data_IF_926677567770
#
_entry.id   IF_926677567770
#
_cell.length_a   1.000
_cell.length_b   1.000
_cell.length_c   1.000
_cell.angle_alpha   90.00
_cell.angle_beta   90.00
_cell.angle_gamma   90.00
#
_symmetry.space_group_name_H-M   'P 1'
#
loop_
_entity.id
_entity.type
_entity.pdbx_description
1 polymer ?
#
# COMPACT_ATOMS: atom_id res chain seq x y z
N UNK A 1 -2.57 3.61 38.68
CA UNK A 1 -1.64 4.28 37.69
C UNK A 1 -1.47 3.43 37.10
N UNK A 2 -1.58 3.58 35.69
CA UNK A 2 -0.75 1.98 34.86
C UNK A 2 0.96 2.57 34.80
N UNK A 3 1.58 1.60 34.91
CA UNK A 3 2.71 1.63 35.41
C UNK A 3 3.68 2.45 34.44
N UNK A 4 4.51 3.10 33.98
CA UNK A 4 5.01 3.79 32.99
C UNK A 4 5.14 2.67 31.60
N UNK A 5 5.28 1.52 31.97
CA UNK A 5 5.45 0.70 31.18
C UNK A 5 3.83 0.48 30.29
N UNK A 6 2.99 0.06 31.06
CA UNK A 6 1.61 0.10 30.29
C UNK A 6 1.38 1.08 29.69
N UNK A 7 1.87 2.72 29.24
CA UNK A 7 1.60 3.55 28.82
C UNK A 7 2.61 3.48 28.01
N UNK A 8 3.39 2.96 27.60
CA UNK A 8 4.24 2.95 26.48
C UNK A 8 4.02 1.50 25.30
N UNK A 9 3.37 0.28 26.23
CA UNK A 9 3.05 -0.33 25.49
C UNK A 9 1.69 -0.24 24.66
N UNK A 10 0.68 0.93 25.50
CA UNK A 10 -0.16 0.86 24.33
C UNK A 10 0.00 1.79 23.55
N UNK A 11 1.02 2.86 23.36
CA UNK A 11 1.24 3.76 22.80
C UNK A 11 1.96 3.19 21.53
N UNK A 12 2.50 1.86 22.03
CA UNK A 12 3.33 0.81 20.75
C UNK A 12 1.61 0.28 19.84
N UNK A 13 1.11 -0.39 20.50
CA UNK A 13 -0.15 -0.71 19.94
C UNK A 13 -0.94 0.21 19.18
N UNK A 14 -1.12 1.37 19.54
CA UNK A 14 -1.67 2.27 18.68
C UNK A 14 -0.85 2.54 17.38
N UNK A 15 0.60 2.79 17.82
CA UNK A 15 1.36 2.61 16.10
C UNK A 15 1.15 1.59 15.24
N UNK A 16 0.91 0.24 16.10
CA UNK A 16 0.72 -1.22 14.98
C UNK A 16 -0.38 -1.32 14.41
N UNK A 17 -1.40 -0.91 15.13
CA UNK A 17 -2.93 -0.58 14.91
C UNK A 17 -2.79 0.24 13.34
N UNK A 18 -2.38 1.53 13.61
CA UNK A 18 -2.20 2.81 12.87
C UNK A 18 -1.70 2.18 11.39
N UNK A 19 -0.45 1.55 11.32
CA UNK A 19 0.58 0.96 10.21
C UNK A 19 -0.63 -0.45 9.54
N UNK A 20 -1.41 -0.88 10.47
CA UNK A 20 -2.39 -1.81 9.91
C UNK A 20 -3.67 -1.65 8.96
N UNK A 21 -3.85 -0.10 9.72
CA UNK A 21 -4.98 0.56 9.14
C UNK A 21 -4.79 0.98 7.57
N UNK A 22 -3.20 1.87 7.50
CA UNK A 22 -2.76 2.23 6.39
C UNK A 22 -2.52 1.36 4.99
N UNK A 23 -2.24 0.20 5.91
CA UNK A 23 -2.60 -0.90 4.53
C UNK A 23 -4.00 -1.21 4.17
N UNK A 24 -4.68 -1.49 5.10
CA UNK A 24 -6.22 -1.70 4.56
C UNK A 24 -6.69 -0.47 3.87
N UNK A 25 -6.46 0.61 4.22
CA UNK A 25 -6.87 1.67 3.76
C UNK A 25 -6.60 1.46 1.88
N UNK A 26 -4.93 1.50 2.17
CA UNK A 26 -4.60 0.98 0.62
C UNK A 26 -5.09 0.15 -0.55
N UNK A 27 -5.38 -1.09 0.35
CA UNK A 27 -6.33 -2.29 -0.05
C UNK A 27 -7.49 -2.25 -0.78
N UNK A 28 -8.11 -1.70 0.28
CA UNK A 28 -9.86 -1.42 0.05
C UNK A 28 -9.87 -0.13 -1.00
N UNK A 29 -9.00 0.99 -1.02
CA UNK A 29 -8.81 2.53 -2.45
C UNK A 29 -8.72 1.26 -3.63
N UNK A 30 -7.30 0.55 -3.54
CA UNK A 30 -7.45 -0.30 -4.78
C UNK A 30 -8.06 -1.06 -5.31
N UNK A 31 -9.26 -1.84 -4.27
CA UNK A 31 -10.01 -2.32 -4.80
C UNK A 31 -11.12 -1.83 -5.58
N UNK A 32 -11.80 -0.60 -5.29
CA UNK A 32 -12.61 0.47 -6.07
C UNK A 32 -11.62 1.09 -6.94
N UNK A 33 -10.89 1.20 -7.01
CA UNK A 33 -10.08 2.17 -8.20
C UNK A 33 -9.97 0.34 -9.45
N UNK A 34 -10.36 -0.42 -9.09
CA UNK A 34 -10.00 -1.89 -10.05
C UNK A 34 -11.69 -2.01 -10.55
N UNK A 35 -12.56 -1.83 -9.64
CA UNK A 35 -13.63 -2.26 -10.39
C UNK A 35 -14.32 -0.75 -10.88
N UNK A 36 -14.01 0.23 -10.75
CA UNK A 36 -14.73 1.37 -11.35
C UNK A 36 -13.62 1.30 -12.98
N UNK A 37 -12.49 0.97 -12.98
CA UNK A 37 -11.98 0.63 -13.99
C UNK A 37 -12.04 0.15 -14.82
N UNK A 38 -12.36 -1.35 -14.25
CA UNK A 38 -13.24 -2.65 -14.89
C UNK A 38 -14.81 -2.13 -15.58
N UNK A 39 -15.37 -1.59 -15.12
CA UNK A 39 -16.47 -0.82 -15.46
C UNK A 39 -16.80 -0.22 -16.71
N UNK A 40 -15.81 0.75 -16.43
CA UNK A 40 -15.28 2.06 -17.65
C UNK A 40 -14.87 1.65 -18.83
N UNK A 41 -13.89 0.53 -18.65
CA UNK A 41 -13.56 -0.03 -19.78
C UNK A 41 -14.64 -1.56 -20.51
N UNK A 42 -15.40 -1.40 -19.64
CA UNK A 42 -16.70 -2.49 -20.36
C UNK A 42 -17.49 -1.54 -20.99
N UNK A 43 -17.63 -0.29 -20.46
CA UNK A 43 -18.49 0.37 -21.20
C UNK A 43 -17.92 1.33 -22.43
N UNK A 44 -16.46 1.58 -22.39
CA UNK A 44 -16.02 1.61 -23.70
C UNK A 44 -16.12 1.22 -24.99
N UNK A 45 -16.06 -0.46 -24.12
CA UNK A 45 -16.22 -1.68 -25.39
C UNK A 45 -17.24 -1.70 -25.99
N UNK A 46 -18.25 -1.35 -25.21
CA UNK A 46 -19.60 -1.60 -25.75
C UNK A 46 -19.82 -0.87 -26.32
N UNK A 47 -19.88 0.41 -26.41
CA UNK A 47 -19.39 1.85 -26.90
C UNK A 47 -18.90 1.34 -28.51
N UNK A 48 -18.08 0.24 -28.47
CA UNK A 48 -17.28 0.15 -29.69
C UNK A 48 -15.85 1.59 -29.67
N UNK A 49 -15.13 2.28 -28.74
CA UNK A 49 -14.57 2.73 -28.79
C UNK A 49 -14.59 3.97 -29.58
N UNK A 50 -16.04 4.74 -29.95
CA UNK A 50 -16.76 5.90 -30.32
C UNK A 50 -15.75 7.45 -29.53
N UNK A 51 -15.39 8.06 -30.12
CA UNK A 51 -15.14 9.53 -29.97
C UNK A 51 -15.30 9.79 -28.67
N UNK A 52 -16.66 10.24 -28.30
CA UNK A 52 -16.80 10.44 -26.78
C UNK A 52 -16.63 9.57 -25.51
N UNK A 53 -16.21 8.75 -26.07
CA UNK A 53 -15.55 7.59 -24.99
C UNK A 53 -14.25 7.83 -24.08
N UNK A 54 -13.63 8.81 -25.31
CA UNK A 54 -12.36 9.09 -24.82
C UNK A 54 -11.85 9.88 -23.68
N UNK A 55 -13.22 10.58 -23.35
CA UNK A 55 -13.30 11.01 -21.56
C UNK A 55 -12.97 9.65 -20.51
N UNK A 56 -13.83 8.83 -21.15
CA UNK A 56 -13.72 7.99 -20.26
C UNK A 56 -12.46 7.19 -19.80
N UNK A 57 -11.65 7.13 -20.93
CA UNK A 57 -10.69 6.65 -20.85
C UNK A 57 -9.57 7.48 -19.79
N UNK A 58 -9.71 8.79 -20.15
CA UNK A 58 -8.73 10.05 -19.77
C UNK A 58 -9.18 9.96 -17.75
N UNK A 59 -10.56 9.63 -17.77
CA UNK A 59 -10.92 9.25 -16.48
C UNK A 59 -10.10 8.24 -15.93
N UNK A 60 -9.87 7.11 -16.50
CA UNK A 60 -8.99 6.09 -15.92
C UNK A 60 -7.91 6.18 -15.84
N UNK A 61 -7.24 6.98 -16.68
CA UNK A 61 -6.25 7.39 -16.43
C UNK A 61 -5.75 7.93 -15.40
N UNK A 62 -6.58 9.40 -15.07
CA UNK A 62 -6.83 10.15 -13.43
C UNK A 62 -6.63 8.90 -12.49
N UNK A 63 -7.41 8.53 -12.64
CA UNK A 63 -7.88 7.26 -11.64
C UNK A 63 -6.38 6.71 -11.06
N UNK A 64 -5.89 6.02 -12.42
CA UNK A 64 -4.88 5.66 -12.10
C UNK A 64 -3.45 6.36 -11.41
N UNK A 65 -3.49 7.70 -12.02
CA UNK A 65 -2.20 8.57 -11.49
C UNK A 65 -2.38 8.50 -9.78
N UNK A 66 -4.19 8.79 -9.54
CA UNK A 66 -4.50 9.41 -8.28
C UNK A 66 -3.98 8.14 -7.00
N UNK A 67 -4.92 6.75 -8.10
CA UNK A 67 -4.45 5.70 -7.20
C UNK A 67 -2.73 5.24 -6.74
N UNK A 68 -1.98 5.77 -7.44
CA UNK A 68 -0.41 5.93 -7.36
C UNK A 68 0.31 6.69 -6.41
N UNK A 69 -0.36 7.84 -6.45
CA UNK A 69 0.11 8.93 -5.26
C UNK A 69 -0.21 8.79 -3.62
N UNK A 70 -1.43 7.95 -3.78
CA UNK A 70 -2.23 7.31 -2.63
C UNK A 70 -1.41 6.21 -2.34
N UNK A 71 -1.16 5.23 -2.70
CA UNK A 71 -0.95 4.00 -2.53
C UNK A 71 0.74 4.20 -2.01
N UNK A 72 1.24 5.48 -2.61
CA UNK A 72 2.71 5.66 -2.48
C UNK A 72 3.22 6.43 -0.54
N UNK A 73 1.77 7.29 -0.50
CA UNK A 73 1.62 8.24 0.39
C UNK A 73 1.14 7.03 1.80
N UNK A 74 0.31 6.08 1.59
CA UNK A 74 -0.26 5.00 2.66
C UNK A 74 1.16 4.47 3.06
N UNK A 75 1.96 4.27 1.68
CA UNK A 75 3.24 3.72 2.43
C UNK A 75 4.34 4.56 3.06
N UNK A 76 3.96 5.58 2.38
CA UNK A 76 5.12 6.71 3.85
C UNK A 76 4.70 6.74 5.55
N UNK A 77 3.52 6.96 5.33
CA UNK A 77 2.76 6.86 6.58
C UNK A 77 2.78 5.40 6.99
N UNK A 78 2.50 4.37 6.52
CA UNK A 78 2.62 2.87 7.00
C UNK A 78 4.49 3.31 7.84
N UNK A 79 5.23 3.66 6.91
CA UNK A 79 6.56 2.86 7.44
C UNK A 79 6.52 4.34 8.45
N UNK A 80 6.68 5.41 8.95
CA UNK A 80 6.11 6.44 9.76
C UNK A 80 5.68 5.65 10.90
N UNK A 81 4.49 5.04 10.73
CA UNK A 81 4.33 4.38 12.11
C UNK A 81 5.10 2.97 13.04
N UNK A 82 5.61 2.09 11.85
CA UNK A 82 6.53 1.12 12.02
C UNK A 82 7.92 1.85 12.51
N UNK A 83 8.47 3.18 12.23
CA UNK A 83 9.77 3.13 12.56
C UNK A 83 9.47 4.04 14.37
N UNK A 84 8.19 4.66 14.47
CA UNK A 84 7.68 4.67 15.92
C UNK A 84 7.48 3.70 16.45
N UNK A 85 7.03 2.77 16.28
CA UNK A 85 6.77 1.58 16.85
C UNK A 85 7.91 0.65 16.95
N UNK A 86 9.00 0.99 16.77
CA UNK A 86 10.41 0.49 16.45
C UNK A 86 11.20 0.88 17.58
N UNK A 87 11.03 2.15 17.58
CA UNK A 87 11.85 3.13 18.69
C UNK A 87 11.33 2.60 20.04
N UNK A 88 9.68 2.97 20.02
CA UNK A 88 8.87 2.20 21.05
C UNK A 88 9.30 0.79 21.85
N UNK A 89 9.57 -0.17 20.77
CA UNK A 89 9.93 -1.20 21.08
C UNK A 89 11.41 -1.33 21.84
N UNK A 90 12.01 -0.54 21.89
CA UNK A 90 13.85 -0.20 22.21
C UNK A 90 13.36 -0.17 23.70
N UNK A 91 12.57 0.97 23.86
CA UNK A 91 11.96 1.77 25.27
C UNK A 91 11.57 0.63 26.14
N UNK A 92 10.45 -0.38 25.57
CA UNK A 92 10.27 -1.58 26.39
C UNK A 92 11.37 -2.20 26.95
N UNK A 93 12.42 -2.68 25.86
CA UNK A 93 13.79 -3.52 26.25
C UNK A 93 14.07 -2.88 27.82
N UNK A 94 14.36 -1.38 27.29
CA UNK A 94 15.01 -0.79 27.78
C UNK A 94 14.64 -0.42 29.71
N UNK A 95 13.52 -0.83 29.54
CA UNK A 95 12.54 -0.81 30.64
C UNK A 95 12.53 -2.08 31.39
N UNK A 96 13.03 -3.52 30.63
CA UNK A 96 13.12 -4.71 31.40
C UNK A 96 11.47 -5.14 30.93
N UNK A 97 10.73 -5.11 29.95
CA UNK A 97 9.45 -5.22 29.69
C UNK A 97 9.46 -6.03 28.66
N UNK A 98 9.73 -5.91 27.72
CA UNK A 98 10.43 -6.54 26.74
C UNK A 98 11.49 -7.78 26.33
N UNK A 99 11.98 -9.05 26.29
CA UNK A 99 12.95 -10.01 26.75
C UNK A 99 13.72 -9.41 25.06
N UNK A 100 15.13 -9.57 25.04
CA UNK A 100 15.56 -10.32 23.73
C UNK A 100 15.69 -11.24 23.39
N UNK A 101 14.97 -11.74 22.16
CA UNK A 101 14.39 -13.06 21.97
C UNK A 101 15.30 -13.52 20.81
N UNK A 102 16.90 -13.89 20.95
CA UNK A 102 17.84 -14.33 19.97
C UNK A 102 16.82 -14.93 18.77
N UNK A 103 15.99 -15.97 18.81
CA UNK A 103 15.52 -16.61 17.79
C UNK A 103 14.43 -15.24 16.45
N UNK A 104 14.04 -14.49 16.87
CA UNK A 104 13.60 -13.27 16.30
C UNK A 104 14.53 -13.15 15.19
N UNK A 105 16.20 -13.03 15.08
CA UNK A 105 17.18 -12.58 14.71
C UNK A 105 17.18 -13.61 13.15
N UNK A 106 17.27 -14.94 13.90
CA UNK A 106 16.87 -16.37 12.92
C UNK A 106 16.20 -16.56 12.25
N UNK A 107 15.28 -16.20 13.03
CA UNK A 107 13.50 -16.39 12.20
C UNK A 107 14.01 -15.18 10.48
N UNK A 108 14.01 -13.88 10.89
CA UNK A 108 14.47 -13.47 9.84
C UNK A 108 15.88 -13.53 8.85
N UNK A 109 16.88 -14.42 8.88
CA UNK A 109 17.58 -14.84 8.24
C UNK A 109 16.85 -16.20 7.46
N UNK A 110 16.12 -16.94 8.19
CA UNK A 110 15.27 -17.66 7.49
C UNK A 110 14.51 -17.61 6.50
N UNK A 111 13.49 -16.61 6.93
CA UNK A 111 12.56 -15.78 6.22
C UNK A 111 13.80 -15.37 4.33
N UNK A 112 14.82 -14.51 4.72
CA UNK A 112 15.48 -14.17 3.68
C UNK A 112 16.09 -15.36 2.64
N UNK A 113 16.61 -16.38 3.51
CA UNK A 113 17.50 -17.23 3.01
C UNK A 113 15.68 -18.26 1.37
N UNK A 114 14.84 -18.69 2.43
CA UNK A 114 13.27 -18.75 1.68
C UNK A 114 12.97 -18.27 0.95
N UNK A 115 13.04 -17.15 1.10
CA UNK A 115 12.57 -15.78 -0.39
C UNK A 115 13.95 -14.69 -1.04
N UNK A 116 14.74 -15.94 -1.67
CA UNK A 116 15.82 -14.69 -1.50
C UNK A 116 15.81 -13.69 -3.09
N UNK A 117 14.78 -14.04 -4.14
CA UNK A 117 13.96 -13.23 -5.04
C UNK A 117 12.81 -12.08 -4.23
N UNK A 118 11.95 -12.43 -3.70
CA UNK A 118 10.95 -11.65 -3.34
C UNK A 118 10.97 -10.99 -2.32
N UNK A 119 12.12 -10.94 -1.20
CA UNK A 119 12.60 -9.86 -0.20
C UNK A 119 13.07 -8.64 -1.05
N UNK A 120 13.96 -8.99 -2.22
CA UNK A 120 14.05 -7.74 -2.79
C UNK A 120 13.21 -6.78 -3.57
N UNK A 121 12.09 -7.46 -4.05
CA UNK A 121 10.78 -6.81 -3.97
C UNK A 121 10.57 -6.03 -2.78
N UNK A 122 10.38 -4.36 -3.11
CA UNK A 122 9.44 -3.67 -2.18
C UNK A 122 8.36 -3.90 -2.49
N UNK A 123 7.20 -4.34 -1.51
CA UNK A 123 5.84 -4.57 -1.91
C UNK A 123 4.96 -2.98 -2.30
N UNK A 124 5.49 -2.11 -1.87
CA UNK A 124 5.28 -0.26 -2.68
C UNK A 124 5.04 -0.40 -3.91
N UNK A 125 6.21 -0.98 -4.33
CA UNK A 125 6.52 -0.94 -5.89
C UNK A 125 5.58 -1.55 -6.67
N UNK A 126 5.36 -3.03 -5.96
CA UNK A 126 4.34 -3.02 -6.97
C UNK A 126 2.64 -2.99 -6.65
N UNK A 127 2.28 -1.98 -5.43
CA UNK A 127 0.94 -1.58 -5.64
C UNK A 127 0.91 -0.27 -6.70
N UNK A 128 2.26 0.63 -6.28
CA UNK A 128 2.30 1.60 -7.03
C UNK A 128 2.22 1.79 -9.14
N UNK A 129 3.41 0.46 -8.89
CA UNK A 129 3.26 0.16 -10.15
C UNK A 129 2.25 -0.44 -10.75
N UNK A 130 0.95 -0.96 -10.26
CA UNK A 130 -0.15 -1.34 -10.46
C UNK A 130 -1.10 -0.09 -11.21
N UNK A 131 -0.73 0.83 -10.38
CA UNK A 131 -2.04 2.25 -10.67
C UNK A 131 -1.24 2.62 -11.71
N UNK A 132 0.03 2.42 -11.59
CA UNK A 132 1.45 3.04 -13.18
C UNK A 132 0.77 2.54 -14.37
N UNK A 133 0.21 0.89 -14.23
CA UNK A 133 0.10 0.62 -15.23
C UNK A 133 -1.35 0.84 -15.64
N UNK A 134 -2.41 0.84 -14.57
CA UNK A 134 -4.34 1.37 -15.04
C UNK A 134 -3.84 2.88 -15.43
N UNK A 135 -3.10 3.53 -15.37
CA UNK A 135 -2.80 5.33 -16.17
C UNK A 135 -2.90 4.86 -16.99
N UNK A 136 -1.71 4.56 -17.41
CA UNK A 136 -1.40 3.85 -19.08
C UNK A 136 -2.40 3.12 -19.78
N UNK A 137 -3.00 2.57 -18.61
CA UNK A 137 -3.89 1.38 -19.97
C UNK A 137 -5.37 2.78 -20.46
N UNK A 138 -5.80 3.63 -18.79
CA UNK A 138 -6.40 4.82 -19.81
C UNK A 138 -6.07 5.65 -21.05
N UNK A 139 -4.83 5.70 -20.41
CA UNK A 139 -3.98 6.71 -22.02
C UNK A 139 -4.33 5.55 -23.12
N UNK A 140 -3.62 5.01 -22.94
CA UNK A 140 -4.16 3.55 -24.45
C UNK A 140 -5.19 3.83 -24.91
N UNK A 141 -6.52 3.78 -23.87
CA UNK A 141 -8.33 3.75 -24.41
C UNK A 141 -8.62 5.05 -25.09
N UNK A 142 -8.19 6.39 -24.22
CA UNK A 142 -7.99 7.84 -24.70
C UNK A 142 -7.59 7.96 -26.23
N UNK A 143 -6.43 7.39 -26.36
CA UNK A 143 -6.12 7.75 -27.55
C UNK A 143 -6.84 7.21 -28.73
N UNK A 144 -6.56 5.71 -28.05
CA UNK A 144 -7.36 4.61 -29.48
C UNK A 144 -8.93 5.26 -29.86
N UNK A 145 -9.68 5.58 -28.75
CA UNK A 145 -10.91 6.01 -28.98
C UNK A 145 -10.95 7.66 -29.52
N UNK A 146 -10.06 8.78 -29.86
CA UNK A 146 -9.80 9.84 -29.92
C UNK A 146 -9.89 10.05 -31.73
N UNK A 147 -10.24 8.93 -32.36
CA UNK A 147 -9.45 8.87 -34.07
C UNK A 147 -10.78 7.91 -34.57
#
# INVERSE_FOLDING_TARGET
MSSSADAVLAYWNEHRQQLRQCENQRATMTNFILVIVAALTGLIVQQKFTPPTAALGALIAILGLYGAVISAKYHERATYHLSQARALTTTLKDMGTLDEDANLNQSRTDHYNAFPLLHRLRLHTLWTGLHIAICAHGITLATITAF
#
